data_IF_085447161359
#
_entry.id   IF_085447161359
#
_cell.length_a   1.000
_cell.length_b   1.000
_cell.length_c   1.000
_cell.angle_alpha   90.00
_cell.angle_beta   90.00
_cell.angle_gamma   90.00
#
_symmetry.space_group_name_H-M   'P 1'
#
loop_
_entity.id
_entity.type
_entity.pdbx_description
1 polymer ?
#
# COMPACT_ATOMS: atom_id res chain seq x y z
N UNK A 1 -15.61 -10.58 11.96
CA UNK A 1 -15.80 -11.00 10.77
C UNK A 1 -16.40 -12.44 10.90
N UNK A 2 -16.27 -13.42 11.60
CA UNK A 2 -17.53 -14.65 11.85
C UNK A 2 -18.81 -14.36 11.95
N UNK A 3 -19.39 -13.90 12.46
CA UNK A 3 -20.10 -13.21 12.75
C UNK A 3 -21.23 -12.11 11.45
N UNK A 4 -20.20 -11.56 10.65
CA UNK A 4 -20.47 -10.76 9.68
C UNK A 4 -20.74 -11.93 8.65
N UNK A 5 -20.19 -13.06 8.33
CA UNK A 5 -19.93 -14.05 7.07
C UNK A 5 -19.18 -13.63 6.23
N UNK A 6 -18.07 -13.16 6.63
CA UNK A 6 -16.83 -12.49 5.67
C UNK A 6 -15.37 -13.00 5.32
N UNK A 7 -15.47 -13.36 4.26
CA UNK A 7 -13.65 -13.95 4.02
C UNK A 7 -12.89 -13.03 4.83
N UNK A 8 -11.91 -13.47 5.08
CA UNK A 8 -10.29 -12.51 5.72
C UNK A 8 -9.31 -12.90 5.48
N UNK A 9 -7.83 -12.48 5.36
CA UNK A 9 -6.36 -12.76 5.52
C UNK A 9 -6.33 -12.55 6.43
N UNK A 10 -5.57 -13.65 7.53
CA UNK A 10 -5.21 -13.23 8.53
C UNK A 10 -3.23 -13.58 8.80
N UNK A 11 -2.57 -12.43 8.75
CA UNK A 11 -1.13 -12.73 8.97
C UNK A 11 -0.66 -12.91 10.10
N UNK A 12 0.18 -14.10 10.33
CA UNK A 12 0.40 -14.06 11.44
C UNK A 12 1.95 -14.27 11.45
N UNK A 13 2.49 -13.46 13.06
CA UNK A 13 4.03 -13.30 13.27
C UNK A 13 4.14 -14.80 13.65
N UNK A 14 5.33 -15.21 13.70
CA UNK A 14 5.96 -16.22 13.29
C UNK A 14 5.75 -17.43 15.25
N UNK A 15 5.61 -16.30 16.16
CA UNK A 15 5.01 -16.23 17.22
C UNK A 15 3.63 -17.23 17.56
N UNK A 16 2.74 -16.44 16.50
CA UNK A 16 1.60 -16.74 16.84
C UNK A 16 1.37 -18.09 16.13
N UNK A 17 2.08 -18.20 15.04
CA UNK A 17 2.29 -20.12 14.44
C UNK A 17 2.77 -20.46 15.54
N UNK A 18 3.69 -20.48 16.03
CA UNK A 18 4.12 -21.64 17.06
C UNK A 18 3.80 -21.59 18.31
N UNK A 19 2.59 -21.17 18.60
CA UNK A 19 1.64 -21.10 19.48
C UNK A 19 0.62 -21.94 19.61
N UNK A 20 0.91 -22.91 20.29
CA UNK A 20 -0.94 -24.10 20.04
C UNK A 20 -2.09 -24.01 20.35
N UNK A 21 -2.20 -22.81 21.88
CA UNK A 21 -3.12 -22.52 22.14
C UNK A 21 -4.18 -21.74 20.94
N UNK A 22 -3.41 -20.71 20.22
CA UNK A 22 -3.62 -20.11 19.00
C UNK A 22 -4.46 -20.48 18.27
N UNK A 23 -3.42 -21.71 17.87
CA UNK A 23 -3.79 -22.49 16.69
C UNK A 23 -4.92 -23.42 16.60
N UNK A 24 -5.30 -23.90 17.93
CA UNK A 24 -6.34 -24.35 18.28
C UNK A 24 -7.87 -23.38 17.85
N UNK A 25 -7.72 -22.32 18.21
CA UNK A 25 -8.63 -21.29 17.70
C UNK A 25 -8.58 -21.02 16.11
N UNK A 26 -7.46 -21.03 15.28
CA UNK A 26 -7.34 -21.03 14.05
C UNK A 26 -8.31 -22.30 13.46
N UNK A 27 -7.72 -22.99 13.74
CA UNK A 27 -8.25 -24.95 13.53
C UNK A 27 -9.87 -24.41 13.40
N UNK A 28 -10.06 -23.95 14.00
CA UNK A 28 -11.96 -23.37 14.39
C UNK A 28 -12.93 -22.63 13.29
N UNK A 29 -12.03 -22.01 12.33
CA UNK A 29 -12.36 -20.72 11.31
C UNK A 29 -12.67 -21.72 10.54
N UNK A 30 -13.94 -21.39 9.17
CA UNK A 30 -14.10 -21.76 8.26
C UNK A 30 -13.33 -21.77 6.57
N UNK A 31 -13.37 -22.78 5.76
CA UNK A 31 -12.57 -22.72 4.62
C UNK A 31 -12.50 -20.99 3.77
N UNK A 32 -13.36 -20.28 4.19
CA UNK A 32 -13.11 -18.49 3.70
C UNK A 32 -12.25 -18.08 4.20
N UNK A 33 -11.99 -18.39 5.29
CA UNK A 33 -10.58 -17.26 6.03
C UNK A 33 -9.00 -18.41 5.46
N UNK A 34 -8.30 -16.90 4.96
CA UNK A 34 -7.25 -17.34 4.45
C UNK A 34 -6.05 -16.61 5.88
N UNK A 35 -5.37 -17.81 5.86
CA UNK A 35 -3.68 -17.95 6.97
C UNK A 35 -2.74 -17.78 5.89
N UNK A 36 -1.89 -16.13 6.43
CA UNK A 36 -0.55 -16.05 5.89
C UNK A 36 0.24 -15.87 7.10
N UNK A 37 1.57 -15.07 6.54
CA UNK A 37 2.85 -14.65 7.65
C UNK A 37 2.80 -13.70 7.67
N UNK A 38 2.44 -12.89 8.73
CA UNK A 38 3.82 -11.50 8.84
C UNK A 38 5.15 -11.62 9.37
N UNK A 39 5.98 -10.59 8.38
CA UNK A 39 7.09 -10.71 8.68
C UNK A 39 7.93 -10.39 9.60
N UNK A 40 8.06 -10.23 10.86
CA UNK A 40 8.75 -9.35 12.01
C UNK A 40 9.15 -10.19 12.46
N UNK A 41 11.02 -10.02 12.48
CA UNK A 41 12.04 -10.99 13.37
C UNK A 41 11.61 -10.79 14.78
N UNK A 42 11.55 -11.56 15.22
CA UNK A 42 11.85 -11.40 17.12
C UNK A 42 12.63 -12.21 17.82
N UNK A 43 12.96 -11.97 18.79
CA UNK A 43 14.38 -12.41 19.57
C UNK A 43 13.99 -14.08 19.35
N UNK A 44 12.81 -14.36 19.68
CA UNK A 44 12.07 -16.34 19.59
C UNK A 44 12.47 -16.52 18.22
N UNK A 45 11.89 -16.02 17.21
CA UNK A 45 11.85 -16.34 15.67
C UNK A 45 13.15 -16.08 15.03
N UNK A 46 14.24 -15.67 15.74
CA UNK A 46 15.65 -15.53 14.83
C UNK A 46 16.39 -16.28 15.66
N UNK A 47 16.38 -16.56 17.04
CA UNK A 47 17.04 -17.28 18.07
C UNK A 47 16.35 -19.50 17.22
N UNK A 48 15.11 -19.30 17.04
CA UNK A 48 14.93 -20.40 16.11
C UNK A 48 15.07 -20.94 14.88
N UNK A 49 15.53 -19.46 14.18
CA UNK A 49 16.47 -19.85 12.67
C UNK A 49 18.00 -19.84 12.89
N UNK A 50 18.66 -19.66 13.89
CA UNK A 50 19.82 -19.94 14.30
C UNK A 50 20.48 -18.64 13.99
N UNK A 51 19.74 -17.32 14.02
CA UNK A 51 20.46 -16.57 13.43
C UNK A 51 20.09 -15.20 14.72
N UNK A 52 21.69 -14.14 15.35
CA UNK A 52 21.66 -13.72 16.14
C UNK A 52 20.22 -12.54 15.92
N UNK A 53 19.30 -12.18 16.92
CA UNK A 53 18.41 -10.80 17.02
C UNK A 53 19.48 -9.34 17.05
N UNK A 54 18.66 -8.87 16.09
CA UNK A 54 19.76 -7.63 16.14
C UNK A 54 18.68 -6.88 17.16
N UNK A 55 19.23 -6.95 18.58
CA UNK A 55 18.63 -6.60 19.74
C UNK A 55 19.03 -5.11 19.83
N UNK A 56 17.67 -4.38 19.91
CA UNK A 56 17.95 -2.71 20.46
C UNK A 56 16.97 -2.69 21.28
N UNK A 57 17.15 -1.22 22.03
CA UNK A 57 16.45 -0.34 23.58
C UNK A 57 15.05 -0.85 22.50
N UNK A 58 14.27 -1.02 21.24
CA UNK A 58 13.02 -1.46 20.93
C UNK A 58 12.83 -2.17 20.12
N UNK A 59 11.27 -2.92 19.89
CA UNK A 59 11.31 -4.00 19.28
C UNK A 59 10.57 -3.49 17.85
N UNK A 60 10.69 -2.17 17.80
CA UNK A 60 10.16 -1.71 16.49
C UNK A 60 11.57 -1.16 15.71
N UNK A 61 12.30 -1.17 15.76
CA UNK A 61 13.64 -0.58 15.52
C UNK A 61 13.87 -1.48 14.04
N UNK A 62 13.85 -0.55 12.60
CA UNK A 62 14.11 -1.25 11.31
C UNK A 62 14.76 -2.07 11.37
N UNK A 63 16.16 -2.19 11.61
CA UNK A 63 17.22 -3.46 12.41
C UNK A 63 17.08 -4.53 12.48
N UNK A 64 15.93 -4.27 13.46
CA UNK A 64 15.69 -5.24 14.22
C UNK A 64 14.35 -6.44 13.40
N UNK A 65 13.56 -5.61 13.22
CA UNK A 65 12.11 -6.00 13.18
C UNK A 65 11.85 -6.23 11.50
N UNK A 66 12.33 -5.83 10.75
CA UNK A 66 12.35 -6.45 9.35
C UNK A 66 13.38 -7.10 8.88
N UNK A 67 13.28 -8.15 7.57
CA UNK A 67 13.88 -8.82 7.00
C UNK A 67 15.34 -7.97 6.10
N UNK A 68 15.41 -6.81 5.93
CA UNK A 68 16.10 -6.03 5.41
C UNK A 68 17.17 -5.71 6.29
N UNK A 69 16.85 -5.93 7.81
CA UNK A 69 17.30 -5.74 8.82
C UNK A 69 18.94 -6.71 8.88
N UNK A 70 18.49 -7.94 8.08
CA UNK A 70 19.56 -8.94 8.58
C UNK A 70 20.18 -9.25 6.87
N UNK A 71 21.24 -9.86 6.56
CA UNK A 71 22.00 -10.20 5.17
C UNK A 71 21.01 -11.30 4.97
N UNK A 72 21.68 -11.54 3.58
CA UNK A 72 20.57 -12.04 2.40
C UNK A 72 20.56 -13.49 2.68
N UNK A 73 21.54 -13.91 3.17
CA UNK A 73 21.95 -15.70 4.03
C UNK A 73 20.55 -15.64 4.88
N UNK A 74 20.96 -14.70 6.13
CA UNK A 74 19.75 -14.50 7.11
C UNK A 74 18.54 -14.36 7.26
N UNK A 75 18.06 -13.71 5.83
CA UNK A 75 16.92 -13.70 5.41
C UNK A 75 16.43 -14.89 4.92
N UNK A 76 16.88 -15.33 4.19
CA UNK A 76 16.71 -16.96 3.48
C UNK A 76 16.42 -17.52 4.55
N UNK A 77 16.98 -17.66 5.63
CA UNK A 77 16.61 -18.42 7.15
C UNK A 77 15.44 -18.32 7.73
N UNK A 78 15.71 -16.80 8.22
CA UNK A 78 14.62 -16.00 8.67
C UNK A 78 13.10 -17.34 7.67
N UNK A 79 13.11 -17.27 6.17
CA UNK A 79 11.91 -17.12 5.49
C UNK A 79 11.40 -18.51 5.69
N UNK A 80 12.63 -18.88 5.40
CA UNK A 80 12.83 -21.01 5.64
C UNK A 80 12.04 -21.77 7.07
N UNK A 81 12.30 -20.74 8.06
CA UNK A 81 12.14 -21.17 9.30
C UNK A 81 10.75 -20.91 9.69
N UNK A 82 10.08 -19.86 8.81
CA UNK A 82 8.81 -19.72 9.61
C UNK A 82 7.94 -20.07 8.25
N UNK A 83 8.42 -20.45 7.23
CA UNK A 83 7.29 -21.23 5.95
C UNK A 83 6.88 -22.41 6.73
N UNK A 84 7.90 -23.40 7.04
CA UNK A 84 8.40 -24.78 7.37
C UNK A 84 7.11 -24.78 8.93
N UNK A 85 7.67 -23.89 9.62
CA UNK A 85 6.34 -23.88 11.05
C UNK A 85 5.02 -23.59 10.40
N UNK A 86 4.83 -23.09 9.82
CA UNK A 86 3.53 -22.12 9.49
C UNK A 86 3.05 -24.02 8.49
N UNK A 87 3.89 -24.51 7.27
CA UNK A 87 3.70 -25.80 6.66
C UNK A 87 2.83 -26.76 7.49
N UNK A 88 4.12 -27.20 9.05
CA UNK A 88 3.97 -28.02 9.93
C UNK A 88 2.63 -28.11 10.84
N UNK A 89 1.97 -26.75 10.68
CA UNK A 89 0.58 -26.70 11.49
C UNK A 89 -0.65 -26.53 10.41
N UNK A 90 -0.32 -25.97 9.48
CA UNK A 90 -1.54 -25.99 8.88
C UNK A 90 -1.24 -26.75 7.27
N UNK A 91 -0.38 -27.61 7.03
CA UNK A 91 -0.28 -28.56 6.01
C UNK A 91 -0.11 -28.10 4.86
N UNK A 92 -0.38 -26.58 4.81
CA UNK A 92 0.12 -26.09 3.04
C UNK A 92 0.60 -24.78 3.45
N UNK A 93 1.59 -24.23 2.36
CA UNK A 93 2.15 -23.25 2.41
C UNK A 93 1.48 -22.01 2.16
N UNK A 94 1.67 -21.18 3.05
CA UNK A 94 1.03 -19.64 2.53
C UNK A 94 0.95 -19.53 1.28
N UNK A 95 0.35 -18.55 0.72
CA UNK A 95 -0.05 -17.58 -0.73
C UNK A 95 0.41 -16.25 -0.37
N UNK A 96 -0.30 -16.12 0.66
CA UNK A 96 -0.02 -14.55 1.36
C UNK A 96 0.72 -14.38 2.61
N UNK A 97 1.71 -12.98 2.33
CA UNK A 97 2.66 -13.06 3.38
C UNK A 97 2.38 -11.39 3.42
N UNK A 98 2.60 -10.79 5.07
CA UNK A 98 2.76 -9.33 5.07
C UNK A 98 3.91 -8.55 6.17
N UNK A 99 4.45 -7.55 6.10
CA UNK A 99 5.00 -6.98 6.85
C UNK A 99 5.12 -5.21 6.50
N UNK A 100 5.76 -4.41 7.38
CA UNK A 100 5.48 -3.00 7.18
C UNK A 100 6.65 -3.07 5.89
N UNK A 101 7.41 -3.79 5.88
CA UNK A 101 8.29 -3.58 4.73
C UNK A 101 9.21 -5.03 4.40
N UNK A 102 8.35 -5.26 2.88
CA UNK A 102 8.74 -6.51 2.74
C UNK A 102 10.18 -6.17 1.52
N UNK A 103 11.24 -6.59 1.69
CA UNK A 103 11.82 -5.99 0.23
C UNK A 103 12.25 -7.31 -0.58
N UNK A 104 12.68 -6.70 -1.88
CA UNK A 104 12.38 -6.73 -3.05
C UNK A 104 13.08 -8.67 -3.23
N UNK A 105 14.49 -8.90 -2.61
CA UNK A 105 15.13 -9.87 -2.16
C UNK A 105 14.37 -10.91 -2.01
N UNK A 106 13.75 -10.01 -0.76
CA UNK A 106 13.03 -11.42 0.04
C UNK A 106 11.33 -12.20 -0.73
N UNK A 107 11.14 -10.57 -1.57
CA UNK A 107 9.62 -11.40 -2.28
C UNK A 107 10.04 -12.26 -3.33
N UNK A 108 11.28 -11.89 -4.04
CA UNK A 108 11.83 -12.95 -5.07
C UNK A 108 11.97 -14.60 -4.73
N UNK A 109 12.47 -14.25 -3.55
CA UNK A 109 13.32 -15.32 -2.65
C UNK A 109 12.06 -16.43 -2.63
N UNK A 110 10.76 -15.96 -1.92
CA UNK A 110 9.19 -16.37 -1.79
C UNK A 110 8.84 -16.95 -2.25
N UNK A 111 8.66 -15.97 -3.60
CA UNK A 111 7.67 -16.24 -4.96
C UNK A 111 8.37 -17.64 -5.67
N UNK A 112 9.64 -17.72 -5.61
CA UNK A 112 10.48 -18.78 -6.35
C UNK A 112 10.68 -20.07 -5.82
N UNK A 113 10.11 -19.57 -4.19
CA UNK A 113 11.07 -21.14 -3.31
C UNK A 113 8.87 -21.46 -2.79
N UNK A 114 8.43 -20.95 -2.74
CA UNK A 114 7.47 -21.38 -1.83
C UNK A 114 6.52 -20.86 -2.43
N UNK A 115 6.25 -20.12 -3.86
CA UNK A 115 5.27 -19.89 -4.90
C UNK A 115 3.82 -18.59 -4.08
N UNK A 116 4.31 -17.65 -3.49
CA UNK A 116 3.35 -17.01 -2.87
C UNK A 116 3.14 -16.12 -4.09
N UNK A 117 1.89 -15.25 -3.71
CA UNK A 117 1.17 -14.56 -4.94
C UNK A 117 1.00 -13.25 -4.05
N UNK A 118 0.37 -12.86 -3.33
CA UNK A 118 0.07 -11.51 -2.05
C UNK A 118 1.30 -10.68 -1.25
N UNK A 119 1.64 -9.58 -1.11
CA UNK A 119 2.17 -9.19 -0.42
C UNK A 119 1.36 -8.15 0.36
N UNK A 120 0.96 -7.60 1.67
CA UNK A 120 0.62 -6.36 2.39
C UNK A 120 1.84 -5.61 3.32
N UNK A 121 1.72 -4.41 2.31
CA UNK A 121 2.78 -3.69 3.32
C UNK A 121 2.18 -2.22 3.22
N UNK A 122 2.68 -1.63 4.31
CA UNK A 122 2.12 0.24 5.24
C UNK A 122 2.00 0.89 3.64
N UNK A 123 1.24 1.55 3.46
CA UNK A 123 0.90 2.46 2.53
C UNK A 123 2.01 3.40 2.19
N UNK A 124 2.09 4.43 1.40
CA UNK A 124 2.87 5.51 1.09
C UNK A 124 2.86 6.71 2.22
N UNK A 125 3.58 6.83 2.92
CA UNK A 125 4.15 6.89 4.34
C UNK A 125 5.10 7.65 4.46
N UNK A 126 4.96 9.30 4.99
CA UNK A 126 6.18 9.94 5.23
C UNK A 126 6.14 9.78 7.09
N UNK A 127 7.58 9.48 7.43
CA UNK A 127 8.07 9.74 8.71
C UNK A 127 6.99 9.48 9.84
N UNK A 128 6.38 8.33 9.37
CA UNK A 128 5.24 7.39 10.77
C UNK A 128 6.46 6.46 10.96
N UNK A 129 6.42 6.42 12.49
CA UNK A 129 6.59 5.03 13.40
C UNK A 129 8.55 5.04 13.17
N UNK A 130 8.80 6.05 12.84
CA UNK A 130 10.38 6.22 12.17
C UNK A 130 10.91 5.45 10.95
N UNK A 131 9.18 5.44 9.63
CA UNK A 131 9.51 4.68 8.54
C UNK A 131 9.17 5.64 7.53
N UNK A 132 9.76 5.74 6.67
CA UNK A 132 9.53 6.77 5.58
C UNK A 132 9.70 5.67 4.37
N UNK A 133 8.50 5.37 3.75
CA UNK A 133 8.23 4.31 2.39
C UNK A 133 7.68 5.65 1.57
N UNK A 134 8.12 6.03 0.92
CA UNK A 134 7.37 7.34 0.28
C UNK A 134 7.92 7.44 -1.17
N UNK A 135 6.87 7.85 -2.38
CA UNK A 135 6.76 7.72 -3.52
C UNK A 135 6.22 6.31 -4.50
N UNK A 136 6.26 5.55 -3.42
CA UNK A 136 5.36 3.85 -4.12
C UNK A 136 3.84 4.57 -4.43
N UNK A 137 3.47 3.48 -5.66
CA UNK A 137 2.41 3.51 -5.77
C UNK A 137 1.31 3.64 -5.12
N UNK A 138 0.26 4.61 -5.10
CA UNK A 138 -0.58 5.23 -3.80
C UNK A 138 -1.85 4.36 -4.02
N UNK A 139 -2.09 3.77 -2.85
CA UNK A 139 -3.38 3.21 -2.28
C UNK A 139 -3.99 1.88 -3.36
N UNK A 140 -3.54 1.26 -4.20
CA UNK A 140 -3.62 0.77 -5.41
C UNK A 140 -2.81 -0.70 -4.95
N UNK A 141 -3.60 -1.58 -5.40
CA UNK A 141 -2.65 -2.99 -5.88
C UNK A 141 -1.41 -2.81 -6.76
N UNK A 142 -0.21 -3.58 -7.14
CA UNK A 142 0.43 -3.36 -8.13
C UNK A 142 1.42 -4.67 -8.10
N UNK A 143 1.83 -4.80 -9.52
CA UNK A 143 3.31 -5.56 -9.52
C UNK A 143 4.35 -5.08 -8.90
N UNK A 144 5.34 -5.40 -7.81
CA UNK A 144 6.35 -4.87 -7.57
C UNK A 144 8.04 -5.14 -8.49
N UNK A 145 8.31 -4.60 -8.61
CA UNK A 145 9.70 -4.92 -9.44
C UNK A 145 10.97 -5.85 -8.46
N UNK A 146 11.72 -6.63 -9.44
CA UNK A 146 12.70 -7.58 -9.00
C UNK A 146 13.89 -7.01 -8.03
N UNK A 147 13.78 -5.53 -8.11
CA UNK A 147 14.96 -4.94 -7.61
C UNK A 147 14.59 -3.86 -6.72
N UNK A 148 13.10 -3.99 -5.93
CA UNK A 148 12.69 -2.45 -5.88
C UNK A 148 11.20 -3.12 -5.67
N UNK A 149 10.81 -3.29 -4.41
CA UNK A 149 9.65 -3.06 -3.84
C UNK A 149 8.74 -2.22 -3.97
N UNK A 150 8.84 -1.18 -3.91
CA UNK A 150 8.19 -0.05 -3.67
C UNK A 150 7.80 0.66 -4.79
N UNK A 151 8.76 0.00 -6.41
CA UNK A 151 8.48 0.53 -7.80
C UNK A 151 7.43 -0.63 -8.63
N UNK A 152 6.70 -0.17 -9.19
CA UNK A 152 5.88 -1.15 -10.43
C UNK A 152 7.29 -2.03 -11.39
N UNK A 153 7.05 -2.99 -11.46
CA UNK A 153 7.31 -3.73 -12.30
C UNK A 153 6.96 -3.53 -13.88
N UNK A 154 7.44 -3.48 -14.85
CA UNK A 154 6.73 -3.54 -15.76
C UNK A 154 6.61 -5.43 -16.68
N UNK A 155 6.37 -5.19 -17.87
CA UNK A 155 6.47 -6.88 -18.32
C UNK A 155 7.97 -7.57 -18.15
N UNK A 156 8.80 -6.62 -18.24
CA UNK A 156 10.30 -7.35 -18.15
C UNK A 156 11.01 -7.51 -16.74
N UNK A 157 10.29 -6.77 -15.69
CA UNK A 157 11.13 -7.16 -14.30
C UNK A 157 10.53 -7.09 -13.53
N UNK A 158 8.72 -6.95 -13.56
CA UNK A 158 7.71 -7.36 -12.63
C UNK A 158 7.93 -8.73 -11.56
N UNK A 159 8.15 -8.83 -10.11
CA UNK A 159 7.62 -9.57 -9.56
C UNK A 159 5.80 -10.57 -10.27
N UNK A 160 5.79 -12.05 -9.76
CA UNK A 160 4.77 -12.02 -9.86
C UNK A 160 3.69 -12.51 -8.59
N UNK A 161 4.23 -11.07 -7.08
CA UNK A 161 3.13 -11.21 -6.15
C UNK A 161 2.62 -9.67 -6.52
N UNK A 162 1.29 -9.76 -5.84
CA UNK A 162 0.66 -8.64 -6.42
C UNK A 162 0.65 -7.88 -4.36
N UNK A 163 1.04 -7.05 -4.80
CA UNK A 163 1.47 -6.03 -3.79
C UNK A 163 -0.20 -5.11 -2.99
N UNK A 164 0.05 -5.25 -1.91
CA UNK A 164 -1.23 -4.88 -1.48
C UNK A 164 -0.97 -2.99 -0.37
N UNK A 165 -1.81 -2.54 -0.15
CA UNK A 165 -1.17 -1.49 0.57
C UNK A 165 -2.64 -1.22 1.81
N UNK A 166 -1.69 -1.44 3.22
CA UNK A 166 -2.55 -0.89 4.57
C UNK A 166 -3.16 0.13 4.11
N UNK A 167 -4.49 -0.05 3.86
CA UNK A 167 -5.63 0.94 4.21
C UNK A 167 -5.58 2.31 2.78
N UNK A 168 -6.50 2.72 3.30
CA UNK A 168 -6.75 3.97 2.02
C UNK A 168 -6.12 5.52 3.20
N UNK A 169 -5.77 6.24 1.84
CA UNK A 169 -5.09 7.29 2.41
C UNK A 169 -5.38 8.63 1.80
N UNK A 170 -5.62 9.46 2.79
CA UNK A 170 -6.44 10.82 2.21
C UNK A 170 -5.21 11.10 0.78
N UNK A 171 -5.93 11.76 -0.40
CA UNK A 171 -5.26 11.61 -1.86
C UNK A 171 -4.59 13.28 -1.99
N UNK A 172 -5.38 14.27 -1.21
CA UNK A 172 -4.53 15.76 -0.83
C UNK A 172 -3.87 15.70 0.51
N UNK A 173 -4.56 15.41 1.91
CA UNK A 173 -3.95 16.05 3.20
C UNK A 173 -2.96 15.17 3.25
N UNK A 174 -2.68 14.18 2.86
CA UNK A 174 -2.12 13.04 2.89
C UNK A 174 -0.65 13.06 2.80
N UNK A 175 -1.02 14.10 1.59
CA UNK A 175 0.40 14.45 0.31
C UNK A 175 0.99 16.02 0.98
N UNK A 176 0.10 16.46 1.09
CA UNK A 176 0.45 18.54 1.27
C UNK A 176 0.78 18.74 2.91
N UNK A 177 0.84 17.64 3.92
CA UNK A 177 0.45 18.51 5.17
C UNK A 177 1.19 16.96 6.41
N UNK A 178 2.15 16.51 6.32
CA UNK A 178 2.14 15.65 7.57
C UNK A 178 2.29 15.81 8.69
N UNK A 179 2.35 16.52 9.54
CA UNK A 179 1.23 16.94 10.49
C UNK A 179 -0.20 17.02 10.56
N UNK A 180 -0.77 16.96 9.59
CA UNK A 180 -1.91 17.15 9.84
C UNK A 180 -2.27 15.01 10.42
N UNK A 181 -3.54 15.56 11.41
CA UNK A 181 -3.94 14.28 11.87
C UNK A 181 -4.54 13.23 10.70
N UNK A 182 -5.26 13.96 9.99
CA UNK A 182 -5.99 12.93 8.64
C UNK A 182 -4.46 12.54 7.61
N UNK A 183 -4.09 13.24 7.72
CA UNK A 183 -2.68 12.96 6.63
C UNK A 183 -2.16 11.57 6.76
N UNK A 184 -2.39 10.89 8.09
CA UNK A 184 -1.76 9.54 8.55
C UNK A 184 -2.27 8.54 8.96
N UNK A 185 -4.07 8.51 8.55
CA UNK A 185 -4.74 8.17 8.90
C UNK A 185 -5.06 6.97 8.17
N UNK A 186 -4.88 5.41 7.84
CA UNK A 186 -5.46 4.67 7.31
C UNK A 186 -5.86 3.19 8.09
N UNK A 187 -5.42 3.20 9.39
CA UNK A 187 -6.38 1.71 9.53
C UNK A 187 -7.57 2.16 10.65
N UNK A 188 -8.13 1.32 10.91
CA UNK A 188 -9.68 1.78 12.10
C UNK A 188 -9.32 1.86 13.10
N UNK A 189 -7.93 1.52 14.10
CA UNK A 189 -7.53 2.02 15.13
C UNK A 189 -6.83 3.93 14.66
N UNK A 190 -6.22 3.71 13.95
CA UNK A 190 -5.65 4.78 13.83
C UNK A 190 -6.86 6.46 13.64
N UNK A 191 -8.02 6.05 12.71
CA UNK A 191 -9.15 6.66 12.64
C UNK A 191 -9.61 7.20 14.24
N UNK A 192 -9.71 6.02 15.09
CA UNK A 192 -10.29 6.19 16.80
C UNK A 192 -9.04 7.03 17.72
N UNK A 193 -7.88 6.85 17.13
CA UNK A 193 -6.69 7.45 18.07
C UNK A 193 -7.03 9.02 18.08
N UNK A 194 -7.02 9.32 16.57
CA UNK A 194 -7.02 10.92 16.36
C UNK A 194 -8.35 11.71 16.27
N UNK A 195 -9.48 10.76 16.58
CA UNK A 195 -10.29 11.32 16.11
C UNK A 195 -11.02 12.03 15.48
N UNK A 196 -10.65 11.28 13.88
CA UNK A 196 -11.46 11.28 12.91
C UNK A 196 -13.07 10.77 12.90
N UNK A 197 -13.55 11.68 12.22
CA UNK A 197 -15.05 11.20 11.98
C UNK A 197 -15.77 10.37 10.64
N UNK A 198 -16.44 9.59 11.60
CA UNK A 198 -17.01 8.60 10.78
C UNK A 198 -17.58 9.04 8.99
N UNK A 199 -17.58 10.24 9.05
CA UNK A 199 -18.24 10.51 8.10
C UNK A 199 -17.15 10.86 6.63
N UNK A 200 -15.88 11.34 7.74
CA UNK A 200 -14.42 10.95 6.86
C UNK A 200 -14.16 9.51 6.48
N UNK A 201 -13.80 9.12 7.06
CA UNK A 201 -13.89 7.54 6.83
C UNK A 201 -15.01 6.96 5.58
N UNK A 202 -15.93 7.35 5.91
CA UNK A 202 -16.96 7.05 4.90
C UNK A 202 -16.47 7.43 3.30
N UNK A 203 -15.93 8.82 3.31
CA UNK A 203 -15.72 9.35 1.94
C UNK A 203 -14.39 8.98 1.40
N UNK A 204 -13.79 8.22 2.52
CA UNK A 204 -12.77 7.13 1.95
C UNK A 204 -12.77 6.12 1.59
N UNK A 205 -13.43 5.18 2.23
CA UNK A 205 -14.21 4.40 1.78
C UNK A 205 -14.55 4.17 0.02
N UNK A 206 -15.44 5.16 0.16
CA UNK A 206 -16.27 5.21 -1.00
C UNK A 206 -15.47 5.74 -2.53
N UNK A 207 -14.49 6.71 -2.17
CA UNK A 207 -13.95 7.16 -2.86
C UNK A 207 -12.82 5.46 -3.84
N UNK A 208 -12.15 4.73 -2.76
CA UNK A 208 -11.54 4.16 -3.34
C UNK A 208 -11.97 2.32 -3.36
N UNK A 209 -13.41 2.11 -2.97
CA UNK A 209 -13.94 0.88 -3.24
C UNK A 209 -15.09 1.21 -4.46
N UNK A 210 -15.42 2.60 -4.63
CA UNK A 210 -16.64 2.79 -6.15
C UNK A 210 -15.29 2.39 -7.33
N UNK A 211 -15.78 1.76 -8.10
CA UNK A 211 -15.13 1.97 -9.29
C UNK A 211 -15.57 3.07 -10.37
N UNK A 212 -14.77 3.94 -10.95
CA UNK A 212 -14.87 4.45 -11.60
C UNK A 212 -14.82 4.90 -12.88
N UNK A 213 -15.04 5.47 -13.64
CA UNK A 213 -15.24 5.61 -15.29
C UNK A 213 -13.70 5.26 -15.82
N UNK A 214 -12.53 5.59 -15.00
CA UNK A 214 -11.44 6.01 -15.04
C UNK A 214 -10.63 4.68 -15.18
N UNK A 215 -10.92 4.24 -14.42
CA UNK A 215 -10.10 2.76 -13.98
C UNK A 215 -10.53 1.34 -14.09
N UNK A 216 -9.62 -0.05 -14.24
CA UNK A 216 -10.13 -0.86 -14.72
C UNK A 216 -10.92 -1.73 -13.40
N UNK A 217 -10.58 -1.39 -12.29
CA UNK A 217 -11.11 -1.82 -10.99
C UNK A 217 -10.72 -0.79 -10.04
N UNK A 218 -11.93 -0.93 -8.87
CA UNK A 218 -11.72 -0.77 -7.21
C UNK A 218 -11.15 -1.33 -6.48
N UNK A 219 -10.15 -0.46 -5.59
CA UNK A 219 -9.85 -1.59 -4.47
C UNK A 219 -9.86 -1.12 -2.92
N UNK A 220 -9.86 -1.45 -1.91
CA UNK A 220 -9.61 -1.26 -0.84
C UNK A 220 -9.58 -2.15 0.35
N UNK A 221 -8.10 -2.08 0.77
CA UNK A 221 -7.96 -2.83 2.48
C UNK A 221 -8.25 -2.52 3.52
N UNK A 222 -9.33 -3.12 4.31
CA UNK A 222 -9.92 -2.99 5.26
C UNK A 222 -9.61 -3.88 6.20
N UNK A 223 -8.56 -3.56 7.37
CA UNK A 223 -8.34 -4.19 8.25
C UNK A 223 -8.00 -3.30 9.63
N UNK A 224 -7.28 -4.72 10.70
CA UNK A 224 -6.65 -4.37 11.96
C UNK A 224 -5.81 -4.70 12.17
N UNK A 225 -5.12 -4.05 13.14
CA UNK A 225 -4.09 -4.65 13.93
C UNK A 225 -4.39 -5.00 15.01
N UNK A 226 -3.40 -6.22 15.57
CA UNK A 226 -3.72 -6.85 16.78
C UNK A 226 -3.21 -6.53 18.26
N UNK A 227 -2.12 -5.03 17.82
CA UNK A 227 -1.21 -5.00 19.19
C UNK A 227 -2.25 -4.18 20.48
N UNK A 228 -3.18 -3.73 19.81
CA UNK A 228 -3.95 -3.61 20.73
C UNK A 228 -4.89 -4.61 21.77
N UNK A 229 -5.99 -3.73 23.09
CA UNK A 229 -6.81 -4.58 23.37
C UNK A 229 -8.02 -4.37 22.56
N UNK A 230 -8.72 -5.56 22.15
CA UNK A 230 -9.83 -5.92 21.55
C UNK A 230 -10.69 -4.83 22.15
N UNK A 231 -11.59 -4.52 23.25
CA UNK A 231 -11.98 -3.98 24.23
C UNK A 231 -11.56 -2.44 23.09
N UNK A 232 -11.04 -1.81 23.25
CA UNK A 232 -10.77 -0.42 22.77
C UNK A 232 -11.34 -0.32 21.14
N UNK A 233 -11.03 -1.42 20.47
CA UNK A 233 -11.29 -1.62 18.68
C UNK A 233 -12.46 -1.93 18.46
N UNK A 234 -13.44 -3.06 19.43
CA UNK A 234 -14.14 -3.69 19.01
C UNK A 234 -15.02 -3.41 18.65
N UNK A 235 -15.94 -2.10 19.17
CA UNK A 235 -16.92 -1.25 18.20
C UNK A 235 -16.91 -0.86 16.95
N UNK A 236 -15.62 0.15 16.92
CA UNK A 236 -15.57 0.90 15.83
C UNK A 236 -15.39 -0.80 15.06
N UNK A 237 -14.56 -1.41 14.89
CA UNK A 237 -13.81 -2.75 14.03
C UNK A 237 -15.71 -3.55 13.41
N UNK A 238 -16.10 -3.79 14.66
CA UNK A 238 -17.85 -4.22 14.32
C UNK A 238 -18.67 -3.28 13.75
N UNK A 239 -18.05 -1.93 13.53
CA UNK A 239 -19.26 -0.67 12.83
C UNK A 239 -18.62 -0.77 11.08
N UNK A 240 -17.19 -0.87 10.65
CA UNK A 240 -16.74 -1.53 9.67
C UNK A 240 -16.78 -2.32 8.91
N UNK A 241 -16.79 -3.56 9.48
CA UNK A 241 -17.28 -4.88 9.08
C UNK A 241 -18.98 -4.96 8.39
N UNK A 242 -19.55 -4.14 9.22
CA UNK A 242 -21.06 -3.72 8.76
C UNK A 242 -21.30 -3.19 7.75
N UNK A 243 -20.37 -1.86 7.71
CA UNK A 243 -20.22 -1.51 6.49
C UNK A 243 -19.78 -2.10 5.31
N UNK A 244 -18.81 -2.90 5.24
CA UNK A 244 -18.42 -4.02 4.29
C UNK A 244 -19.19 -4.88 3.99
N UNK A 245 -20.07 -5.53 4.84
CA UNK A 245 -21.17 -6.28 4.63
C UNK A 245 -22.25 -5.73 3.75
N UNK A 246 -22.43 -4.49 3.83
CA UNK A 246 -23.27 -3.53 3.13
C UNK A 246 -22.85 -3.56 1.80
N UNK A 247 -21.55 -3.33 1.82
CA UNK A 247 -20.97 -3.18 0.16
C UNK A 247 -21.04 -4.08 -0.63
N UNK A 248 -20.59 -5.58 0.42
CA UNK A 248 -21.05 -6.88 -0.70
C UNK A 248 -22.26 -7.54 -0.81
N UNK A 249 -23.29 -7.08 0.04
CA UNK A 249 -24.76 -6.87 -0.55
C UNK A 249 -25.01 -5.79 -1.57
N UNK A 250 -24.43 -4.82 -1.76
CA UNK A 250 -24.51 -3.64 -3.01
C UNK A 250 -23.74 -4.29 -3.98
N UNK A 251 -23.31 -5.56 -4.33
CA UNK A 251 -22.42 -6.08 -5.22
C UNK A 251 -20.59 -5.92 -5.44
N UNK A 252 -20.01 -5.36 -4.15
CA UNK A 252 -18.94 -5.70 -3.96
C UNK A 252 -18.56 -6.35 -3.10
N UNK A 253 -17.04 -7.50 -4.82
CA UNK A 253 -16.90 -8.42 -4.05
C UNK A 253 -15.65 -8.13 -2.55
N UNK A 254 -15.92 -8.90 -1.77
CA UNK A 254 -15.16 -9.09 -0.41
C UNK A 254 -14.34 -10.18 -0.59
N UNK A 255 -13.04 -10.07 -0.50
CA UNK A 255 -12.26 -11.18 -1.13
C UNK A 255 -10.87 -11.30 0.11
N UNK A 256 -10.51 -12.74 0.37
CA UNK A 256 -9.11 -13.00 0.64
C UNK A 256 -7.78 -12.64 -0.39
N UNK A 257 -6.49 -12.19 0.21
CA UNK A 257 -5.56 -11.80 -0.46
C UNK A 257 -5.12 -12.24 -1.62
N UNK A 258 -5.17 -13.86 -1.51
CA UNK A 258 -5.34 -15.26 -2.08
C UNK A 258 -6.13 -15.21 -3.45
N UNK A 259 -7.63 -15.07 -3.05
CA UNK A 259 -8.16 -14.94 -3.72
C UNK A 259 -8.52 -13.68 -5.10
N UNK A 260 -7.90 -12.16 -4.28
CA UNK A 260 -7.58 -10.96 -4.94
C UNK A 260 -6.73 -11.31 -6.35
N UNK A 261 -5.46 -11.83 -5.36
CA UNK A 261 -4.28 -12.17 -6.26
C UNK A 261 -4.20 -12.89 -7.58
N UNK A 262 -5.11 -14.07 -7.69
CA UNK A 262 -5.37 -15.00 -8.58
C UNK A 262 -6.20 -14.25 -9.71
N UNK A 263 -7.37 -13.40 -9.34
CA UNK A 263 -7.84 -12.36 -10.14
C UNK A 263 -7.20 -11.47 -10.77
N UNK A 264 -6.41 -10.81 -10.00
CA UNK A 264 -5.51 -9.23 -10.72
C UNK A 264 -4.54 -10.43 -11.42
N UNK A 265 -3.83 -11.20 -11.29
CA UNK A 265 -2.50 -11.84 -12.17
C UNK A 265 -3.83 -12.53 -13.34
N UNK A 266 -4.91 -12.91 -13.46
CA UNK A 266 -5.51 -13.59 -14.32
C UNK A 266 -6.10 -12.37 -15.57
N UNK A 267 -6.88 -10.84 -14.91
CA UNK A 267 -6.64 -9.85 -15.26
C UNK A 267 -5.61 -9.43 -15.88
N UNK A 268 -4.71 -9.10 -15.36
CA UNK A 268 -3.37 -8.02 -15.87
C UNK A 268 -1.77 -8.97 -15.79
N UNK A 269 -1.87 -9.68 -16.48
CA UNK A 269 -0.87 -10.63 -16.50
C UNK A 269 0.33 -9.92 -16.88
N UNK A 270 0.49 -9.15 -17.41
CA UNK A 270 1.35 -8.33 -18.12
C UNK A 270 2.33 -7.47 -17.54
N UNK A 271 1.40 -6.53 -16.75
CA UNK A 271 1.32 -5.59 -15.71
C UNK A 271 0.64 -4.95 -15.67
N UNK A 272 0.58 -4.29 -14.42
CA UNK A 272 -0.28 -3.40 -13.20
C UNK A 272 -0.88 -2.37 -14.66
N UNK A 273 -2.48 -2.15 -14.42
CA UNK A 273 -2.84 -1.12 -15.36
C UNK A 273 -2.59 0.07 -14.75
N UNK A 274 -3.00 0.99 -15.42
CA UNK A 274 -2.99 2.75 -14.88
C UNK A 274 -4.23 2.78 -13.74
N UNK A 275 -3.97 3.49 -12.89
CA UNK A 275 -4.83 4.14 -11.99
C UNK A 275 -4.65 5.61 -11.82
N UNK A 276 -6.06 6.15 -12.18
CA UNK A 276 -6.36 7.17 -11.60
C UNK A 276 -7.90 7.67 -10.86
N UNK A 277 -7.42 8.78 -9.52
CA UNK A 277 -8.13 9.48 -8.58
C UNK A 277 -8.25 10.62 -9.00
N UNK A 278 -9.58 11.22 -8.83
CA UNK A 278 -9.88 12.72 -8.81
C UNK A 278 -11.13 12.50 -7.59
N UNK A 279 -10.97 13.85 -6.70
CA UNK A 279 -11.52 14.02 -5.64
C UNK A 279 -11.77 15.60 -5.07
N UNK A 280 -12.96 16.05 -4.86
CA UNK A 280 -12.45 17.39 -4.15
C UNK A 280 -12.00 17.58 -2.80
N UNK A 281 -11.61 18.08 -1.94
CA UNK A 281 -10.89 18.20 -0.87
C UNK A 281 -11.86 17.55 0.08
N UNK A 282 -11.49 16.16 0.53
CA UNK A 282 -12.72 15.58 1.60
C UNK A 282 -12.53 16.42 2.94
N UNK A 283 -11.72 17.41 2.98
CA UNK A 283 -12.09 18.33 4.55
C UNK A 283 -13.13 19.57 4.18
N UNK A 284 -13.11 19.79 2.61
CA UNK A 284 -13.68 20.68 2.15
C UNK A 284 -13.31 22.06 1.61
N UNK A 285 -12.27 22.08 2.21
CA UNK A 285 -11.53 23.02 1.20
C UNK A 285 -11.93 23.20 -0.40
N UNK A 286 -11.98 24.38 -0.85
CA UNK A 286 -12.29 24.66 -2.22
C UNK A 286 -10.75 23.97 -3.25
N UNK A 287 -10.61 23.37 -3.38
CA UNK A 287 -9.80 22.37 -3.91
C UNK A 287 -10.02 20.62 -4.68
N UNK A 288 -9.60 20.48 -5.64
CA UNK A 288 -9.46 19.13 -6.36
C UNK A 288 -8.38 18.80 -6.20
N UNK A 289 -8.38 17.04 -6.04
CA UNK A 289 -6.77 16.66 -6.50
C UNK A 289 -6.95 15.49 -7.42
N UNK A 290 -6.41 15.59 -8.34
CA UNK A 290 -5.74 14.54 -9.09
C UNK A 290 -4.76 13.81 -9.05
N UNK A 291 -4.86 12.01 -8.92
CA UNK A 291 -3.46 11.53 -9.26
C UNK A 291 -3.92 10.68 -10.25
N UNK A 292 -2.77 10.39 -10.99
CA UNK A 292 -2.41 9.50 -11.57
C UNK A 292 -0.88 8.71 -11.33
N UNK A 293 -1.46 7.09 -11.55
CA UNK A 293 0.07 6.54 -11.57
C UNK A 293 0.03 4.90 -12.83
N UNK A 294 0.94 4.70 -13.32
CA UNK A 294 1.13 3.53 -14.48
C UNK A 294 2.57 2.53 -13.66
N UNK A 295 3.08 2.02 -14.35
CA UNK A 295 4.18 1.26 -14.09
C UNK A 295 5.48 2.13 -14.63
N UNK A 296 4.97 3.46 -14.90
CA UNK A 296 6.16 4.20 -15.56
C UNK A 296 6.40 5.43 -14.60
N UNK A 297 5.16 6.11 -13.92
CA UNK A 297 5.66 7.22 -13.29
C UNK A 297 4.50 7.53 -12.64
N UNK A 298 4.67 8.22 -11.48
CA UNK A 298 3.11 8.94 -10.77
C UNK A 298 3.27 9.83 -10.55
N UNK A 299 1.99 11.00 -11.12
CA UNK A 299 1.61 12.39 -10.74
C UNK A 299 0.90 12.87 -10.03
N UNK A 300 0.87 13.76 -9.15
CA UNK A 300 -0.06 14.12 -8.15
C UNK A 300 -0.39 15.93 -8.30
N UNK A 301 -1.56 16.66 -8.89
CA UNK A 301 -2.26 17.79 -9.24
C UNK A 301 -3.09 18.30 -7.99
N UNK A 302 -3.06 19.31 -7.58
CA UNK A 302 -4.03 19.89 -6.63
C UNK A 302 -4.47 21.14 -7.57
N UNK A 303 -5.48 20.95 -7.88
CA UNK A 303 -6.42 22.49 -8.02
C UNK A 303 -7.17 23.62 -7.34
N UNK A 304 -6.80 24.59 -7.47
CA UNK A 304 -7.65 25.33 -6.09
C UNK A 304 -8.77 26.34 -7.23
N UNK A 305 -9.93 25.98 -6.92
CA UNK A 305 -10.92 26.89 -7.66
C UNK A 305 -10.90 28.01 -7.48
N UNK A 306 -10.48 28.68 -6.37
CA UNK A 306 -10.55 29.88 -6.14
C UNK A 306 -9.64 30.82 -7.15
N UNK A 307 -8.42 30.17 -6.91
CA UNK A 307 -7.29 30.63 -7.82
C UNK A 307 -7.43 30.26 -9.07
N UNK A 308 -7.58 29.46 -9.37
CA UNK A 308 -8.08 28.36 -10.67
C UNK A 308 -6.26 28.39 -11.34
N UNK A 309 -5.50 27.96 -10.40
CA UNK A 309 -4.00 27.45 -10.76
C UNK A 309 -4.31 25.65 -10.38
N UNK A 310 -3.43 25.12 -10.76
CA UNK A 310 -2.96 24.09 -10.25
C UNK A 310 -1.34 24.38 -9.87
N UNK A 311 -1.32 23.08 -8.84
CA UNK A 311 0.28 23.02 -8.23
C UNK A 311 0.55 21.14 -8.61
N UNK A 312 1.51 20.90 -8.79
CA UNK A 312 2.17 19.89 -9.06
C UNK A 312 2.96 19.51 -7.66
N UNK A 313 1.63 18.48 -6.79
CA UNK A 313 2.17 17.93 -5.69
C UNK A 313 3.66 17.11 -5.42
N UNK A 314 3.30 16.05 -6.96
CA UNK A 314 4.51 15.13 -6.88
C UNK A 314 4.55 14.41 -8.34
N UNK A 315 5.75 14.39 -8.23
CA UNK A 315 6.20 13.84 -10.34
C UNK A 315 7.14 13.55 -10.04
N UNK A 316 7.17 11.59 -9.83
CA UNK A 316 8.19 10.95 -10.17
C UNK A 316 8.38 9.76 -10.98
N UNK A 317 9.46 9.31 -12.00
CA UNK A 317 9.89 8.53 -12.74
C UNK A 317 9.71 7.11 -11.55
N UNK A 318 9.52 6.10 -12.52
CA UNK A 318 9.60 4.57 -11.85
C UNK A 318 10.44 4.12 -12.74
N UNK A 319 11.94 4.01 -12.17
CA UNK A 319 12.92 3.94 -12.58
C UNK A 319 12.93 2.59 -12.97
N UNK A 320 13.37 1.28 -13.88
CA UNK A 320 13.27 -0.28 -13.86
C UNK A 320 14.75 -0.44 -13.36
N UNK A 321 16.03 0.12 -13.07
CA UNK A 321 17.08 -0.11 -12.77
C UNK A 321 17.77 0.67 -11.40
N UNK A 322 16.88 1.28 -10.93
CA UNK A 322 16.68 1.73 -9.50
C UNK A 322 16.69 0.55 -8.60
N UNK A 323 17.83 0.49 -7.57
CA UNK A 323 17.31 -0.90 -6.78
C UNK A 323 17.27 -0.39 -5.76
N UNK A 324 16.34 -0.96 -4.99
CA UNK A 324 15.57 -0.59 -3.77
C UNK A 324 17.20 -0.46 -2.42
N UNK A 325 17.04 0.29 -1.63
CA UNK A 325 18.13 0.48 -0.23
C UNK A 325 18.30 -1.11 0.84
N UNK A 326 18.95 -1.38 1.05
CA UNK A 326 19.15 -3.01 1.10
C UNK A 326 19.13 -3.87 0.82
N UNK A 327 18.61 -3.96 -0.30
CA UNK A 327 18.93 -5.02 -1.53
C UNK A 327 19.87 -5.87 -1.65
N UNK A 328 21.16 -5.22 -1.41
CA UNK A 328 22.61 -6.33 -1.17
C UNK A 328 23.42 -6.32 -0.13
N UNK A 329 22.96 -4.96 0.82
CA UNK A 329 23.84 -5.06 1.87
C UNK A 329 22.29 -4.72 3.09
N UNK A 330 22.76 -4.80 4.50
CA UNK A 330 21.55 -4.82 5.23
C UNK A 330 21.48 -3.61 6.08
N UNK A 331 20.15 -3.04 6.43
CA UNK A 331 19.86 -1.92 7.00
C UNK A 331 20.51 -1.86 8.65
N UNK A 332 21.42 -1.56 9.03
CA UNK A 332 21.75 -1.33 10.42
C UNK A 332 21.55 -0.13 11.08
N UNK A 333 20.39 0.90 10.84
CA UNK A 333 19.62 1.97 11.23
C UNK A 333 18.41 1.87 11.74
N UNK A 334 18.41 2.47 12.89
CA UNK A 334 16.94 2.03 13.50
C UNK A 334 15.65 2.65 13.01
N UNK A 335 15.78 3.28 12.26
CA UNK A 335 15.09 3.90 11.29
C UNK A 335 14.65 2.89 9.87
N UNK A 336 13.75 3.02 8.66
CA UNK A 336 13.80 2.82 7.57
C UNK A 336 13.88 4.16 6.68
N UNK A 337 14.37 4.21 5.93
CA UNK A 337 14.11 5.35 5.15
C UNK A 337 14.17 4.69 3.10
N UNK A 338 12.94 4.53 2.94
CA UNK A 338 13.15 4.05 1.71
C UNK A 338 12.15 5.60 0.79
N UNK A 339 12.60 6.20 0.07
CA UNK A 339 12.68 7.36 -0.53
C UNK A 339 12.57 6.92 -2.11
N UNK A 340 11.76 7.05 -3.30
CA UNK A 340 11.69 7.15 -4.60
C UNK A 340 11.95 8.08 -5.19
N UNK A 341 13.45 8.52 -6.39
CA UNK A 341 13.44 9.69 -7.09
C UNK A 341 11.92 10.49 -7.92
N UNK A 342 12.31 11.64 -7.78
CA UNK A 342 11.45 12.79 -7.97
C UNK A 342 12.05 13.69 -8.95
N UNK A 343 11.12 14.33 -9.43
CA UNK A 343 11.21 15.68 -10.07
C UNK A 343 10.66 16.55 -9.06
N UNK A 344 9.68 16.57 -8.56
CA UNK A 344 8.67 17.27 -7.56
C UNK A 344 8.57 16.31 -6.88
N UNK A 345 8.35 17.02 -5.22
CA UNK A 345 7.86 16.42 -4.25
C UNK A 345 7.42 17.36 -3.22
N UNK A 346 6.41 17.35 -3.11
CA UNK A 346 6.09 18.69 -1.99
C UNK A 346 6.04 18.10 -0.70
N UNK A 347 6.31 17.13 -0.32
CA UNK A 347 6.78 16.61 1.36
C UNK A 347 8.33 16.87 1.41
N UNK A 348 8.94 16.75 1.01
CA UNK A 348 10.92 16.82 0.89
C UNK A 348 11.13 17.71 0.41
N UNK A 349 10.52 18.35 -0.90
CA UNK A 349 11.01 20.00 -1.24
C UNK A 349 10.10 20.32 -1.63
N UNK A 350 9.39 21.74 -0.72
CA UNK A 350 8.11 22.45 -0.88
C UNK A 350 8.83 23.64 -2.23
N UNK A 351 9.81 24.03 -2.32
CA UNK A 351 10.64 24.88 -3.26
C UNK A 351 10.53 24.07 -4.73
N UNK A 352 10.44 23.17 -4.65
CA UNK A 352 10.12 22.62 -6.40
C UNK A 352 8.95 22.32 -6.81
N UNK A 353 7.81 23.09 -5.93
CA UNK A 353 6.53 23.22 -6.37
C UNK A 353 6.07 24.08 -6.93
N UNK A 354 5.73 24.03 -7.92
CA UNK A 354 5.13 24.98 -9.41
C UNK A 354 3.61 25.41 -9.31
N UNK A 355 3.52 26.11 -9.26
CA UNK A 355 1.71 26.43 -9.64
C UNK A 355 1.91 27.37 -10.85
N UNK A 356 0.79 26.90 -11.96
CA UNK A 356 0.62 27.36 -13.25
C UNK A 356 -0.54 27.58 -13.23
N UNK A 357 -1.24 28.84 -13.69
CA UNK A 357 -2.37 29.58 -14.13
C UNK A 357 -3.23 28.38 -15.24
N UNK A 358 -4.44 27.98 -15.18
CA UNK A 358 -4.46 27.16 -15.79
C UNK A 358 -6.16 27.26 -16.72
N UNK A 359 -6.58 28.49 -16.09
CA UNK A 359 -8.07 29.54 -15.57
C UNK A 359 -8.81 28.57 -15.07
N UNK A 360 -10.05 28.27 -15.78
CA UNK A 360 -11.37 27.23 -15.14
C UNK A 360 -10.57 25.59 -15.52
N UNK A 361 -11.09 24.90 -14.69
CA UNK A 361 -10.78 23.19 -15.04
C UNK A 361 -12.67 23.20 -15.74
N UNK A 362 -12.28 22.90 -16.85
CA UNK A 362 -13.54 22.35 -17.88
C UNK A 362 -14.43 20.81 -17.63
N UNK A 363 -13.06 19.80 -18.30
CA UNK A 363 -13.29 18.72 -17.96
C UNK A 363 -12.53 17.69 -17.40
N UNK A 364 -12.79 16.45 -16.79
CA UNK A 364 -12.01 15.32 -17.21
C UNK A 364 -12.69 14.14 -18.07
N UNK A 365 -11.94 13.93 -18.51
CA UNK A 365 -12.76 12.64 -19.58
C UNK A 365 -11.41 11.08 -20.02
N UNK A 366 -11.80 10.31 -20.38
CA UNK A 366 -11.14 9.43 -20.64
C UNK A 366 -11.39 8.79 -22.03
N UNK A 367 -10.44 9.15 -22.89
CA UNK A 367 -10.40 8.52 -24.50
C UNK A 367 -9.49 7.37 -24.36
N UNK A 368 -10.36 5.93 -24.92
CA UNK A 368 -9.25 4.75 -24.49
C UNK A 368 -8.63 4.63 -23.18
N UNK A 369 -6.68 4.53 -23.27
CA UNK A 369 -7.13 4.31 -22.59
C UNK A 369 -5.96 5.68 -21.43
N UNK A 370 -5.90 6.74 -22.13
CA UNK A 370 -5.87 8.58 -22.09
C UNK A 370 -6.62 8.99 -20.87
N UNK A 371 -6.11 9.93 -19.91
CA UNK A 371 -7.46 10.66 -19.35
C UNK A 371 -6.63 11.88 -19.67
N UNK A 372 -7.76 12.73 -19.74
CA UNK A 372 -7.24 14.41 -20.49
C UNK A 372 -8.11 15.28 -19.53
N UNK A 373 -7.16 15.88 -19.16
CA UNK A 373 -7.52 17.02 -18.16
C UNK A 373 -7.82 18.62 -18.91
N UNK A 374 -8.53 18.85 -19.27
CA UNK A 374 -9.01 20.49 -19.90
C UNK A 374 -9.03 21.44 -19.24
N UNK A 375 -8.43 22.10 -19.17
CA UNK A 375 -8.62 23.64 -18.70
C UNK A 375 -9.18 24.84 -19.60
N UNK A 376 -9.26 26.17 -19.03
CA UNK A 376 -9.50 27.42 -20.35
C UNK A 376 -8.24 27.56 -21.01
N UNK A 377 -7.27 27.52 -20.19
CA UNK A 377 -5.50 27.92 -20.89
C UNK A 377 -5.22 26.54 -21.68
N UNK A 378 -5.47 25.24 -21.59
CA UNK A 378 -4.39 24.10 -22.34
C UNK A 378 -5.32 22.85 -21.72
N UNK A 379 -4.59 21.95 -21.31
CA UNK A 379 -4.79 20.68 -20.84
C UNK A 379 -3.53 19.82 -20.65
N UNK A 380 -4.06 19.18 -19.92
CA UNK A 380 -2.89 17.93 -19.33
C UNK A 380 -3.74 16.44 -19.81
N UNK A 381 -2.89 15.27 -20.46
CA UNK A 381 -3.06 14.02 -20.80
C UNK A 381 -2.50 13.25 -19.83
N UNK A 382 -2.76 12.34 -19.91
CA UNK A 382 -1.65 11.34 -19.03
C UNK A 382 -2.13 9.71 -19.89
N UNK A 383 -0.59 9.06 -20.02
CA UNK A 383 -0.72 8.15 -20.90
C UNK A 383 0.17 7.33 -19.88
N UNK A 384 0.26 6.04 -20.43
CA UNK A 384 0.66 5.14 -19.87
C UNK A 384 2.30 5.19 -19.21
N UNK A 385 2.92 5.78 -20.57
CA UNK A 385 4.23 5.63 -20.66
C UNK A 385 5.06 7.37 -20.35
N UNK A 386 4.27 8.30 -20.65
CA UNK A 386 3.93 9.29 -20.98
C UNK A 386 2.91 10.35 -20.31
N UNK A 387 3.23 11.92 -20.15
CA UNK A 387 2.51 13.25 -19.96
C UNK A 387 2.12 13.75 -20.71
N UNK A 388 1.07 14.25 -21.60
CA UNK A 388 1.20 15.36 -23.00
C UNK A 388 0.48 16.30 -22.11
N UNK A 389 1.07 17.46 -22.65
CA UNK A 389 0.71 18.82 -21.80
C UNK A 389 0.36 19.79 -23.52
N UNK A 390 -0.46 20.64 -23.61
CA UNK A 390 -1.14 21.22 -24.30
C UNK A 390 -1.42 22.77 -24.01
N UNK A 391 -0.34 23.58 -24.27
CA UNK A 391 -0.50 25.11 -23.62
C UNK A 391 -0.06 25.29 -22.03
N UNK A 392 0.03 24.57 -21.51
CA UNK A 392 0.60 23.90 -20.27
C UNK A 392 1.66 23.78 -19.90
N UNK A 393 3.09 24.29 -19.41
CA UNK A 393 4.38 23.85 -18.83
C UNK A 393 4.24 23.04 -17.83
N UNK A 394 4.56 21.94 -17.98
CA UNK A 394 4.77 20.47 -17.03
C UNK A 394 6.25 20.54 -16.84
N UNK A 395 7.46 20.72 -15.41
CA UNK A 395 8.92 20.11 -15.71
C UNK A 395 8.75 18.60 -16.20
N UNK A 396 10.30 18.89 -16.85
CA UNK A 396 10.26 17.31 -17.88
C UNK A 396 10.95 16.35 -16.37
#
# INVERSE_FOLDING_TARGET
IRKKDLPATWLLTYDAIANKSLFEVFSLMDERQEFGIFLEATEKFSNNSGIPYNKTNSWHHATSVFLSGYRQEDRKKLIDTVFIEFKERFGYYPKSVGGWWVDAFSLSYMQEKYDISGVLGISDQFDLDGYQVWGTPFSIPFYPSKIHAGIPGDSSNKLDVVTFRWAARDPLNGYISPSQKQASLYSVQDYSQVGASDEYFEKLVDLYSVKSEYNEFAHLTVGLEADYSPDTYEAIFAKRLSSVKKFEEQGVSVLTMEEFSDWYKKEFPKTSPPHFIETDDLLGESKKVVWYQSSFYRMGLMYDYSSKKIQIIDLRPYLNNFQEPFYTSHNKQFNLSINLPFVIDYMNDRDSVQEIDVGNLESISREGSDINLKFEKGSIVFRAEEIVSGGISIPE
#
